data_IF_971462331329
#
_entry.id   IF_971462331329
#
_cell.length_a   1.000
_cell.length_b   1.000
_cell.length_c   1.000
_cell.angle_alpha   90.00
_cell.angle_beta   90.00
_cell.angle_gamma   90.00
#
_symmetry.space_group_name_H-M   'P 1'
#
loop_
_entity.id
_entity.type
_entity.pdbx_description
1 polymer ?
#
# COMPACT_ATOMS: atom_id res chain seq x y z
N UNK A 1 -7.37 16.16 -7.84
CA UNK A 1 -8.20 14.94 -8.15
C UNK A 1 -7.90 13.66 -7.02
N UNK A 2 -8.94 13.31 -6.58
CA UNK A 2 -9.06 12.27 -5.22
C UNK A 2 -9.06 10.78 -6.38
N UNK A 3 -8.32 10.49 -5.94
CA UNK A 3 -7.60 9.02 -6.36
C UNK A 3 -8.11 7.85 -5.39
N UNK A 4 -9.51 7.22 -5.43
CA UNK A 4 -9.51 6.27 -4.40
C UNK A 4 -8.77 5.14 -4.79
N UNK A 5 -8.10 4.49 -4.29
CA UNK A 5 -7.35 3.43 -4.63
C UNK A 5 -8.04 2.13 -4.43
N UNK A 6 -9.20 1.61 -5.32
CA UNK A 6 -9.77 0.20 -5.03
C UNK A 6 -8.83 -1.11 -5.57
N UNK A 7 -9.16 -1.92 -4.80
CA UNK A 7 -8.47 -3.16 -4.52
C UNK A 7 -9.24 -4.03 -6.08
N UNK A 8 -9.74 -3.97 -6.52
CA UNK A 8 -11.42 -4.24 -7.12
C UNK A 8 -10.25 -3.58 -8.88
N UNK A 9 -9.45 -2.60 -9.09
CA UNK A 9 -8.56 -1.89 -10.13
C UNK A 9 -7.66 -2.86 -10.41
N UNK A 10 -7.05 -2.96 -11.80
CA UNK A 10 -6.13 -4.29 -11.94
C UNK A 10 -4.57 -3.80 -11.85
N UNK A 11 -3.85 -4.49 -11.40
CA UNK A 11 -2.80 -4.11 -10.06
C UNK A 11 -1.36 -3.17 -10.87
N UNK A 12 -1.70 -2.67 -12.49
CA UNK A 12 -1.26 -1.81 -12.47
C UNK A 12 -1.74 -0.02 -12.69
N UNK A 13 -2.46 -0.47 -12.85
CA UNK A 13 -3.19 1.03 -12.24
C UNK A 13 -3.28 1.43 -10.61
N UNK A 14 -3.37 0.28 -9.38
CA UNK A 14 -3.16 0.49 -8.52
C UNK A 14 -1.66 1.35 -8.72
N UNK A 15 -0.64 0.61 -8.82
CA UNK A 15 0.74 0.98 -9.55
C UNK A 15 1.41 2.42 -9.85
N UNK A 16 0.24 2.79 -10.34
CA UNK A 16 0.48 3.56 -11.35
C UNK A 16 -0.38 5.21 -10.61
N UNK A 17 -1.26 4.72 -9.72
CA UNK A 17 -2.01 5.39 -8.57
C UNK A 17 -1.51 5.72 -7.58
N UNK A 18 -0.91 4.49 -7.22
CA UNK A 18 0.41 4.54 -5.83
C UNK A 18 1.39 5.41 -6.09
N UNK A 19 1.82 5.88 -7.21
CA UNK A 19 3.16 6.48 -7.64
C UNK A 19 2.50 8.13 -7.45
N UNK A 20 1.61 8.07 -8.19
CA UNK A 20 0.75 9.86 -8.51
C UNK A 20 0.52 9.96 -6.91
N UNK A 21 -0.42 9.10 -5.99
CA UNK A 21 -0.34 9.65 -4.54
C UNK A 21 1.01 9.90 -3.80
N UNK A 22 2.17 8.98 -3.94
CA UNK A 22 3.51 9.13 -2.88
C UNK A 22 3.59 10.82 -3.27
N UNK A 23 3.52 11.00 -4.99
CA UNK A 23 4.38 12.09 -5.61
C UNK A 23 3.35 13.19 -4.95
N UNK A 24 2.29 13.50 -4.89
CA UNK A 24 1.34 14.05 -3.79
C UNK A 24 1.86 14.29 -2.74
N UNK A 25 2.21 13.51 -1.94
CA UNK A 25 2.82 13.68 -0.17
C UNK A 25 4.14 13.94 -0.61
N UNK A 26 4.51 14.20 -1.58
CA UNK A 26 6.21 14.78 -1.97
C UNK A 26 7.56 14.00 -1.95
N UNK A 27 6.58 12.55 -2.11
CA UNK A 27 7.71 11.39 -2.17
C UNK A 27 8.35 10.89 -3.47
N UNK A 28 8.99 10.51 -3.74
CA UNK A 28 9.36 9.58 -4.64
C UNK A 28 9.33 8.42 -4.86
N UNK A 29 7.97 7.61 -5.10
CA UNK A 29 7.94 5.69 -5.69
C UNK A 29 8.88 5.41 -6.50
N UNK A 30 9.76 4.55 -6.52
CA UNK A 30 10.04 3.56 -7.54
C UNK A 30 9.20 2.95 -8.16
N UNK A 31 8.94 2.97 -9.59
CA UNK A 31 8.04 1.76 -9.96
C UNK A 31 8.06 0.23 -9.77
N UNK A 32 9.55 -0.36 -9.37
CA UNK A 32 9.67 -1.46 -8.57
C UNK A 32 8.72 -1.29 -7.43
N UNK A 33 9.27 -0.55 -6.60
CA UNK A 33 8.60 -0.67 -4.96
C UNK A 33 6.97 -0.17 -5.17
N UNK A 34 6.11 0.67 -6.33
CA UNK A 34 5.42 0.86 -6.09
C UNK A 34 4.08 -0.56 -6.42
N UNK A 35 5.09 -1.45 -7.62
CA UNK A 35 4.50 -2.88 -8.17
C UNK A 35 4.51 -3.95 -7.29
N UNK A 36 5.69 -3.69 -5.92
CA UNK A 36 5.42 -4.82 -4.87
C UNK A 36 4.22 -3.98 -3.88
N UNK A 37 4.13 -2.84 -3.79
CA UNK A 37 2.72 -2.24 -2.57
C UNK A 37 1.47 -2.46 -3.49
N UNK A 38 1.35 -2.38 -4.88
CA UNK A 38 0.15 -2.84 -5.34
C UNK A 38 0.25 -4.25 -5.63
N UNK A 39 0.97 -4.80 -5.28
CA UNK A 39 0.82 -6.72 -5.52
C UNK A 39 0.37 -6.91 -3.58
N UNK A 40 0.63 -6.15 -2.68
CA UNK A 40 0.44 -6.58 -1.17
C UNK A 40 -1.23 -6.24 -0.86
N UNK A 41 -1.48 -4.64 -1.38
CA UNK A 41 -2.37 -4.16 -1.62
C UNK A 41 -3.38 -5.29 -1.93
N UNK A 42 -3.46 -5.73 -3.06
CA UNK A 42 -4.40 -6.19 -3.73
C UNK A 42 -4.08 -7.65 -3.09
N UNK A 43 -3.49 -8.14 -2.53
CA UNK A 43 -3.74 -9.65 -1.56
C UNK A 43 -3.99 -8.89 -0.27
N UNK A 44 -4.53 -8.09 0.05
CA UNK A 44 -5.01 -7.32 1.52
C UNK A 44 -4.04 -7.17 2.47
N UNK A 45 -2.52 -7.90 2.08
CA UNK A 45 -2.06 -7.66 3.10
C UNK A 45 -1.54 -6.13 3.41
N UNK A 46 -0.85 -5.66 4.48
CA UNK A 46 -0.40 -4.53 5.14
C UNK A 46 0.91 -4.53 4.90
N UNK A 47 0.83 -2.49 4.35
CA UNK A 47 2.26 -2.64 4.28
C UNK A 47 2.16 -1.12 5.15
N UNK A 48 3.06 -0.47 5.78
CA UNK A 48 3.55 0.69 6.37
C UNK A 48 3.45 1.83 5.28
N UNK A 49 4.06 1.35 4.18
CA UNK A 49 4.40 2.16 2.74
C UNK A 49 3.08 2.53 2.34
N UNK A 50 1.97 1.58 2.46
CA UNK A 50 0.61 1.67 2.35
C UNK A 50 -0.16 2.66 2.82
N UNK A 51 0.14 2.54 4.16
CA UNK A 51 -0.95 3.53 5.58
C UNK A 51 -0.05 4.76 5.08
N UNK A 52 1.23 5.14 4.50
CA UNK A 52 1.57 6.45 4.64
C UNK A 52 1.41 6.86 2.74
N UNK A 53 1.23 6.40 2.17
CA UNK A 53 0.45 6.75 0.88
C UNK A 53 -0.47 6.82 0.80
N UNK A 54 -1.71 5.74 0.86
CA UNK A 54 -3.24 6.25 0.93
C UNK A 54 -3.75 5.66 1.84
N UNK A 55 -3.25 6.23 2.98
CA UNK A 55 -3.71 5.62 4.29
C UNK A 55 -4.41 4.23 4.61
N UNK A 56 -3.98 3.68 4.00
CA UNK A 56 -4.22 2.06 4.11
C UNK A 56 -4.26 1.55 5.54
N UNK A 57 -5.35 1.41 6.16
CA UNK A 57 -5.37 0.58 7.59
C UNK A 57 -5.19 -0.38 7.20
N UNK A 58 -4.03 -1.47 8.22
CA UNK A 58 -4.24 -2.45 8.21
C UNK A 58 -5.59 -3.58 8.74
N UNK A 59 -6.46 -3.81 8.06
CA UNK A 59 -7.97 -4.85 7.55
C UNK A 59 -7.78 -5.62 8.46
N UNK A 60 -6.62 -6.65 8.48
CA UNK A 60 -6.74 -8.42 9.01
C UNK A 60 -6.13 -7.44 10.25
N UNK A 61 -5.32 -7.42 11.06
CA UNK A 61 -4.08 -7.20 11.93
C UNK A 61 -3.13 -7.58 11.94
N UNK A 62 -2.53 -8.29 10.68
CA UNK A 62 -1.30 -8.38 10.82
C UNK A 62 -0.25 -7.92 11.49
N UNK A 63 -0.10 -6.79 11.22
CA UNK A 63 0.77 -5.82 11.94
C UNK A 63 0.84 -6.52 13.50
N UNK A 64 -0.67 -6.40 13.91
CA UNK A 64 -0.73 -6.87 15.62
C UNK A 64 0.14 -8.17 16.09
N UNK A 65 -0.55 -9.21 14.91
CA UNK A 65 -0.09 -10.39 14.96
C UNK A 65 1.72 -10.72 14.82
N UNK A 66 2.36 -10.30 14.05
CA UNK A 66 3.64 -10.47 13.57
C UNK A 66 4.27 -9.52 14.59
N UNK A 67 4.19 -8.67 15.60
CA UNK A 67 4.54 -8.15 16.85
C UNK A 67 4.46 -8.72 18.23
N UNK A 68 3.50 -9.61 18.32
CA UNK A 68 3.24 -10.58 18.94
C UNK A 68 3.95 -12.31 18.86
N UNK A 69 4.49 -12.19 17.41
CA UNK A 69 5.09 -13.17 16.91
C UNK A 69 6.50 -13.06 17.36
N UNK A 70 7.09 -12.11 16.63
CA UNK A 70 8.90 -11.12 17.12
C UNK A 70 8.81 -11.46 18.45
N UNK A 71 7.87 -11.02 19.35
CA UNK A 71 7.66 -11.03 21.05
C UNK A 71 7.75 -12.66 21.60
N UNK A 72 7.61 -13.65 21.05
CA UNK A 72 8.01 -15.15 21.50
C UNK A 72 9.16 -15.56 20.89
#
# INVERSE_FOLDING_TARGET
MYIACDRSAKKNDIRDWLIILAGDNGETLSKARADKLANKFKKGLFDPELERVIQYSDPTGETAVNKVLAAA
#
